data_IF_976857288173
#
_entry.id   IF_976857288173
#
_cell.length_a   1.000
_cell.length_b   1.000
_cell.length_c   1.000
_cell.angle_alpha   90.00
_cell.angle_beta   90.00
_cell.angle_gamma   90.00
#
_symmetry.space_group_name_H-M   'P 1'
#
loop_
_entity.id
_entity.type
_entity.pdbx_description
1 polymer ?
#
# COMPACT_ATOMS: atom_id res chain seq x y z
N UNK A 1 -11.02 -19.26 11.92
CA UNK A 1 -10.30 -18.49 11.41
C UNK A 1 -8.88 -18.99 11.03
N UNK A 2 -8.36 -18.29 9.72
CA UNK A 2 -6.54 -18.35 9.67
C UNK A 2 -6.01 -17.22 9.59
N UNK A 3 -4.92 -17.19 10.11
CA UNK A 3 -4.36 -16.36 9.96
C UNK A 3 -2.44 -15.93 9.23
N UNK A 4 -2.30 -15.13 8.70
CA UNK A 4 -1.04 -15.34 8.34
C UNK A 4 -0.05 -14.31 8.45
N UNK A 5 1.25 -15.00 9.54
CA UNK A 5 2.03 -13.89 9.88
C UNK A 5 3.16 -13.67 8.94
N UNK A 6 3.89 -12.77 9.24
CA UNK A 6 5.06 -12.35 8.66
C UNK A 6 6.27 -13.25 9.05
N UNK A 7 6.44 -14.25 10.01
CA UNK A 7 7.10 -15.11 9.86
C UNK A 7 8.37 -14.78 10.95
N UNK A 8 7.69 -13.46 11.71
CA UNK A 8 8.89 -13.08 12.87
C UNK A 8 8.37 -13.22 14.20
N UNK A 9 9.90 -13.82 14.71
CA UNK A 9 9.18 -14.41 16.01
C UNK A 9 8.76 -14.22 16.95
N UNK A 10 8.45 -12.04 16.92
CA UNK A 10 7.62 -11.50 17.82
C UNK A 10 6.57 -11.63 17.48
N UNK A 11 6.26 -11.44 16.34
CA UNK A 11 4.59 -11.58 15.97
C UNK A 11 3.95 -13.07 16.43
N UNK A 12 4.51 -14.36 16.32
CA UNK A 12 4.35 -15.55 16.94
C UNK A 12 4.74 -15.41 18.54
N UNK A 13 5.26 -14.87 18.97
CA UNK A 13 5.44 -14.79 20.34
C UNK A 13 3.65 -13.51 20.56
N UNK A 14 3.62 -12.74 20.53
CA UNK A 14 2.46 -11.24 20.65
C UNK A 14 1.16 -12.65 20.44
N UNK A 15 0.71 -13.20 18.99
CA UNK A 15 -0.50 -14.01 19.34
C UNK A 15 -0.20 -15.09 20.16
N UNK A 16 0.37 -15.78 20.39
CA UNK A 16 0.31 -16.70 21.77
C UNK A 16 0.22 -16.32 23.43
N UNK A 17 0.25 -14.94 23.18
CA UNK A 17 -0.16 -14.45 24.28
C UNK A 17 -1.76 -14.15 24.12
N UNK A 18 -2.58 -13.93 22.71
CA UNK A 18 -3.43 -13.54 22.62
C UNK A 18 -5.16 -14.64 23.42
N UNK A 19 -4.60 -16.05 23.40
CA UNK A 19 -5.20 -17.19 24.29
C UNK A 19 -6.07 -16.44 25.20
N UNK A 20 -4.73 -16.33 26.46
CA UNK A 20 -5.58 -15.50 27.84
C UNK A 20 -6.52 -14.49 27.71
N UNK A 21 -6.95 -13.92 26.18
CA UNK A 21 -7.82 -12.86 26.09
C UNK A 21 -9.23 -12.70 25.55
N UNK A 22 -8.88 -14.14 24.50
CA UNK A 22 -10.17 -14.02 24.02
C UNK A 22 -10.19 -15.69 23.31
N UNK A 23 -11.16 -16.47 23.76
CA UNK A 23 -11.27 -18.13 23.05
C UNK A 23 -11.26 -17.87 21.34
N UNK A 24 -11.58 -16.99 20.90
CA UNK A 24 -11.19 -16.84 19.46
C UNK A 24 -10.59 -16.90 19.34
N UNK A 25 -9.23 -16.55 19.91
CA UNK A 25 -7.55 -16.89 19.15
C UNK A 25 -7.13 -18.57 19.57
N UNK A 26 -7.79 -18.90 20.26
CA UNK A 26 -7.26 -20.32 20.85
C UNK A 26 -7.90 -22.03 19.49
N UNK A 27 -9.13 -21.02 19.09
CA UNK A 27 -9.14 -21.85 17.75
C UNK A 27 -9.06 -20.87 15.92
N UNK A 28 -8.12 -19.93 16.15
CA UNK A 28 -7.43 -19.15 15.15
C UNK A 28 -6.21 -20.07 14.56
N UNK A 29 -5.86 -20.72 13.31
CA UNK A 29 -5.03 -21.45 12.97
C UNK A 29 -4.32 -20.30 12.01
N UNK A 30 -2.96 -20.42 13.18
CA UNK A 30 -1.32 -19.58 12.49
C UNK A 30 -0.79 -20.39 11.58
N UNK A 31 -0.28 -19.38 10.33
CA UNK A 31 0.58 -19.69 9.17
C UNK A 31 1.60 -18.60 9.60
N UNK A 32 2.61 -19.12 8.79
CA UNK A 32 3.58 -18.70 8.28
C UNK A 32 4.18 -18.69 7.08
N UNK A 33 4.01 -17.86 6.07
CA UNK A 33 3.86 -17.93 4.32
C UNK A 33 5.04 -16.83 3.93
N UNK A 34 6.10 -17.41 3.92
CA UNK A 34 7.50 -16.82 3.19
C UNK A 34 7.20 -16.05 1.74
N UNK A 35 6.56 -16.86 1.02
CA UNK A 35 5.66 -16.34 -0.27
C UNK A 35 4.89 -15.21 -0.02
N UNK A 36 4.13 -15.49 0.83
CA UNK A 36 3.12 -13.91 1.21
C UNK A 36 3.52 -12.41 0.91
N UNK A 37 4.61 -12.90 2.36
CA UNK A 37 5.33 -11.46 2.72
C UNK A 37 6.53 -11.50 1.65
N UNK A 38 6.81 -11.91 0.92
CA UNK A 38 8.01 -11.47 -0.23
C UNK A 38 7.07 -10.45 -1.27
N UNK A 39 5.46 -11.02 -1.44
CA UNK A 39 5.04 -10.89 -2.41
C UNK A 39 4.56 -8.95 -1.65
N UNK A 40 3.76 -8.94 -0.70
CA UNK A 40 3.67 -7.48 0.00
C UNK A 40 5.06 -6.85 0.18
N UNK A 41 6.08 -7.17 0.68
CA UNK A 41 7.36 -6.53 0.50
C UNK A 41 7.66 -5.72 -0.73
N UNK A 42 7.41 -7.33 -1.73
CA UNK A 42 7.68 -6.49 -3.47
C UNK A 42 6.75 -5.29 -3.23
N UNK A 43 5.57 -5.60 -3.09
CA UNK A 43 4.49 -4.66 -3.72
C UNK A 43 4.85 -2.61 -2.52
N UNK A 44 5.52 -3.19 -1.81
CA UNK A 44 5.75 -2.00 -0.64
C UNK A 44 7.41 -1.12 -1.06
N UNK A 45 7.93 -1.94 -1.57
CA UNK A 45 9.32 -1.38 -2.26
C UNK A 45 9.55 -0.23 -2.70
N UNK A 46 8.60 0.32 -3.47
CA UNK A 46 8.43 1.17 -4.20
C UNK A 46 8.20 2.46 -3.42
N UNK A 47 7.40 2.39 -2.93
CA UNK A 47 6.76 3.54 -1.17
C UNK A 47 8.07 3.25 -0.66
N UNK A 48 8.76 2.33 -0.06
CA UNK A 48 9.73 2.54 1.08
C UNK A 48 11.08 3.27 0.33
N UNK A 49 11.40 2.78 -0.53
CA UNK A 49 12.44 3.54 -1.43
C UNK A 49 12.39 5.11 -1.57
N UNK A 50 11.18 5.37 -2.09
CA UNK A 50 10.98 6.87 -1.88
C UNK A 50 10.80 7.58 -0.74
N UNK A 51 10.76 6.98 0.57
CA UNK A 51 10.40 7.64 1.95
C UNK A 51 11.86 7.33 2.43
N UNK A 52 12.41 6.08 2.23
CA UNK A 52 14.09 5.80 2.86
C UNK A 52 14.70 7.39 3.01
N UNK A 53 14.66 8.30 2.22
CA UNK A 53 15.87 9.52 2.39
C UNK A 53 14.85 10.69 3.00
N UNK A 54 13.95 10.01 3.38
CA UNK A 54 13.44 11.26 4.44
C UNK A 54 12.93 11.76 5.76
N UNK A 55 13.95 10.63 5.82
CA UNK A 55 14.10 10.50 7.56
C UNK A 55 12.27 10.15 8.30
N UNK A 56 11.65 9.75 7.13
CA UNK A 56 10.53 9.06 7.99
C UNK A 56 9.49 10.31 7.74
N UNK A 57 8.52 10.17 8.46
CA UNK A 57 7.09 11.29 8.48
C UNK A 57 6.93 11.85 10.34
N UNK A 58 6.71 12.87 10.37
CA UNK A 58 6.71 13.82 11.91
C UNK A 58 4.92 13.54 11.79
N UNK A 59 4.07 13.60 11.21
CA UNK A 59 2.52 13.46 11.25
C UNK A 59 2.18 12.50 10.32
N UNK A 60 1.07 11.68 10.62
CA UNK A 60 0.27 11.26 9.72
C UNK A 60 -0.80 11.43 8.75
N UNK A 61 -1.26 12.93 8.85
CA UNK A 61 -1.96 12.96 7.77
C UNK A 61 -0.99 13.68 6.56
N UNK A 62 0.66 13.97 6.97
CA UNK A 62 1.30 14.40 5.73
C UNK A 62 1.83 13.17 5.18
N UNK A 63 2.26 11.64 6.12
CA UNK A 63 2.35 10.72 5.62
C UNK A 63 1.78 10.57 4.45
N UNK A 64 0.09 10.05 4.70
CA UNK A 64 -1.23 9.82 3.90
C UNK A 64 -0.98 10.67 2.31
N UNK A 65 -1.03 12.02 2.70
CA UNK A 65 -0.45 12.96 1.19
C UNK A 65 0.51 12.28 0.75
N UNK A 66 1.49 12.29 1.23
CA UNK A 66 2.88 12.14 0.27
C UNK A 66 2.91 10.52 0.10
N UNK A 67 2.45 9.36 0.83
CA UNK A 67 2.03 8.35 -0.10
C UNK A 67 1.09 8.26 -1.30
N UNK A 68 -0.17 9.13 -1.06
CA UNK A 68 -1.40 9.04 -2.18
C UNK A 68 -0.55 10.11 -3.10
N UNK A 69 0.39 10.44 -3.24
CA UNK A 69 0.91 11.65 -4.21
C UNK A 69 1.78 10.43 -4.97
N UNK A 70 2.56 9.60 -4.50
CA UNK A 70 3.56 8.31 -4.47
C UNK A 70 2.55 7.15 -5.14
N UNK A 71 1.75 6.79 -5.12
CA UNK A 71 0.68 6.19 -5.46
C UNK A 71 -0.13 6.71 -7.02
N UNK A 72 -0.13 7.76 -7.31
CA UNK A 72 -0.76 8.72 -7.69
C UNK A 72 -0.21 8.82 -9.11
N UNK A 73 1.16 8.79 -8.81
CA UNK A 73 2.51 9.07 -10.20
C UNK A 73 3.18 7.54 -10.43
N UNK A 74 2.88 6.22 -9.70
CA UNK A 74 2.73 4.96 -10.19
C UNK A 74 1.71 4.64 -10.82
N UNK A 75 0.33 4.72 -10.79
CA UNK A 75 -0.45 4.77 -11.30
C UNK A 75 -0.79 5.45 -12.93
N UNK A 76 0.13 6.60 -12.80
CA UNK A 76 0.16 7.66 -13.91
C UNK A 76 1.23 6.77 -14.74
N UNK A 77 2.34 6.14 -14.34
CA UNK A 77 3.06 5.73 -15.01
C UNK A 77 3.06 4.04 -15.69
N UNK A 78 2.26 4.08 -14.73
CA UNK A 78 1.66 2.58 -15.46
C UNK A 78 0.27 2.76 -16.65
N UNK A 79 -0.14 3.85 -16.89
CA UNK A 79 -0.87 3.95 -17.93
C UNK A 79 -2.19 3.80 -17.26
N UNK A 80 -2.59 3.59 -15.96
CA UNK A 80 -3.47 2.91 -15.49
C UNK A 80 -4.71 3.72 -15.53
N UNK A 81 -4.82 5.44 -16.27
CA UNK A 81 -5.60 5.98 -16.09
C UNK A 81 -6.72 5.45 -17.35
N UNK A 82 -7.68 5.38 -17.71
CA UNK A 82 -8.02 5.40 -18.46
C UNK A 82 -8.65 6.68 -19.00
N UNK A 83 -7.28 7.88 -19.59
CA UNK A 83 -7.80 8.65 -20.52
C UNK A 83 -8.08 8.74 -22.21
N UNK A 84 -8.78 7.51 -22.40
CA UNK A 84 -9.38 6.87 -23.51
C UNK A 84 -10.83 7.42 -23.10
N UNK A 85 -11.67 8.03 -22.19
CA UNK A 85 -12.77 8.94 -21.82
C UNK A 85 -12.75 10.01 -22.43
N UNK A 86 -11.53 10.82 -21.79
CA UNK A 86 -11.04 11.73 -21.91
C UNK A 86 -11.71 12.37 -23.15
N UNK A 87 -11.17 11.50 -23.99
CA UNK A 87 -11.37 11.94 -25.57
C UNK A 87 -9.91 13.22 -25.89
N UNK A 88 -8.94 13.05 -25.54
CA UNK A 88 -7.75 13.86 -25.39
C UNK A 88 -7.14 13.80 -26.28
N UNK A 89 -7.44 12.50 -27.89
CA UNK A 89 -6.44 12.51 -28.71
C UNK A 89 -6.57 13.64 -29.32
N UNK A 90 -5.67 14.14 -30.03
CA UNK A 90 -5.17 15.31 -30.59
C UNK A 90 -5.56 16.93 -30.07
N UNK A 91 -5.83 16.79 -28.79
CA UNK A 91 -6.17 18.04 -27.58
C UNK A 91 -4.64 18.66 -27.46
N UNK A 92 -4.16 20.33 -27.43
CA UNK A 92 -3.10 20.93 -27.10
C UNK A 92 -3.19 20.30 -25.36
N UNK A 93 -1.90 20.03 -25.26
CA UNK A 93 -1.81 20.31 -23.63
C UNK A 93 -2.36 20.85 -22.76
N UNK A 94 -2.16 22.03 -22.66
CA UNK A 94 -2.94 23.28 -21.71
C UNK A 94 -4.55 22.29 -21.25
N UNK A 95 -5.16 22.22 -22.63
CA UNK A 95 -6.96 21.75 -22.68
C UNK A 95 -6.50 20.04 -22.17
N UNK A 96 -5.53 19.38 -22.21
CA UNK A 96 -5.49 17.90 -21.36
C UNK A 96 -5.73 18.74 -19.86
N UNK A 97 -4.94 18.67 -19.75
CA UNK A 97 -4.54 19.64 -18.43
C UNK A 97 -6.05 20.44 -17.92
N UNK A 98 -6.61 20.50 -18.41
CA UNK A 98 -7.96 21.41 -17.71
C UNK A 98 -9.09 20.58 -17.40
N UNK A 99 -8.85 19.46 -18.75
CA UNK A 99 -10.33 18.63 -18.42
C UNK A 99 -9.69 17.62 -17.30
N UNK A 100 -8.50 17.27 -17.19
CA UNK A 100 -8.56 16.67 -15.78
C UNK A 100 -8.21 17.11 -14.80
N UNK A 101 -8.01 18.49 -14.19
CA UNK A 101 -8.42 19.33 -12.74
C UNK A 101 -10.15 19.35 -12.69
N UNK A 102 -10.67 19.16 -13.66
CA UNK A 102 -12.49 19.51 -13.56
C UNK A 102 -13.05 18.37 -13.55
N UNK A 103 -12.47 16.65 -13.55
CA UNK A 103 -12.94 15.35 -13.13
C UNK A 103 -12.81 15.12 -11.83
#
# INVERSE_FOLDING_TARGET
>A
MSITLDGYAASHRAVHGLPAQSLRWKETRLRSSKYWNNMIEQDHRGVKSRIKPMLGFKVFDRAALTIAGVELLHRVRKGQFNLGKLRVRGKAVPAIWTAVLSA
#
